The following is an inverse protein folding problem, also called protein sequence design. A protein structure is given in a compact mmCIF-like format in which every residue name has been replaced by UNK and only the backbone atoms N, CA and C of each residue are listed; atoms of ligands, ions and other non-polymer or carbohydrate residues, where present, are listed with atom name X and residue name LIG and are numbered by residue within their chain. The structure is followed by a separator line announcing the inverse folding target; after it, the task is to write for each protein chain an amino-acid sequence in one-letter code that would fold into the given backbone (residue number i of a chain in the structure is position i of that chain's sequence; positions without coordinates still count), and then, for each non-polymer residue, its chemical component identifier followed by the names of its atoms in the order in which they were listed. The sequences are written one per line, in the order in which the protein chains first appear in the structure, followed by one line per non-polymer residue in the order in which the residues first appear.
data_IF_456585893947
#
_entry.id   IF_456585893947
#
_cell.length_a   1.000
_cell.length_b   1.000
_cell.length_c   1.000
_cell.angle_alpha   90.00
_cell.angle_beta   90.00
_cell.angle_gamma   90.00
#
_symmetry.space_group_name_H-M   'P 1'
#
loop_
_entity.id
_entity.type
_entity.pdbx_description
1 polymer ?
#
# COMPACT_ATOMS: atom_id res chain seq x y z
N UNK A 1 -8.38 7.70 -12.11
CA UNK A 1 -8.53 7.81 -10.70
C UNK A 1 -7.64 9.01 -10.25
N UNK A 2 -6.48 9.49 -10.06
CA UNK A 2 -5.87 10.51 -9.29
C UNK A 2 -6.84 11.86 -9.23
N UNK A 3 -6.62 11.66 -10.48
CA UNK A 3 -7.79 12.98 -10.70
C UNK A 3 -9.23 13.08 -10.12
N UNK A 4 -9.93 12.23 -10.47
CA UNK A 4 -11.43 12.03 -10.38
C UNK A 4 -11.69 12.17 -8.40
N UNK A 5 -10.59 11.29 -7.67
CA UNK A 5 -10.75 11.57 -6.67
C UNK A 5 -10.22 13.01 -5.82
N UNK A 6 -9.02 13.79 -6.41
CA UNK A 6 -8.76 15.18 -6.43
C UNK A 6 -10.27 15.89 -6.13
N UNK A 7 -11.39 15.75 -7.44
CA UNK A 7 -12.08 16.77 -8.11
C UNK A 7 -13.49 16.44 -6.84
N UNK A 8 -13.32 14.91 -6.16
CA UNK A 8 -14.28 14.60 -5.17
C UNK A 8 -14.15 15.20 -3.79
N UNK A 9 -12.59 15.49 -3.20
CA UNK A 9 -12.07 15.43 -2.21
C UNK A 9 -12.57 17.27 -2.50
N UNK A 10 -12.12 17.89 -3.72
CA UNK A 10 -12.67 19.65 -3.47
C UNK A 10 -14.53 19.66 -3.10
N UNK A 11 -15.21 18.52 -3.69
CA UNK A 11 -16.50 19.06 -3.77
C UNK A 11 -16.98 18.61 -2.03
N UNK A 12 -16.35 17.67 -1.81
CA UNK A 12 -16.50 17.71 -0.20
C UNK A 12 -15.97 18.46 0.46
N UNK A 13 -14.73 19.17 0.38
CA UNK A 13 -14.88 20.38 1.07
C UNK A 13 -15.98 21.40 0.94
N UNK A 14 -16.05 22.03 -0.72
CA UNK A 14 -16.78 22.59 -0.77
C UNK A 14 -18.08 22.87 -0.10
N UNK A 15 -18.58 21.36 -0.18
CA UNK A 15 -20.28 20.52 0.45
C UNK A 15 -19.90 21.13 2.18
N UNK A 16 -19.10 20.99 2.68
CA UNK A 16 -18.57 21.18 4.04
C UNK A 16 -18.23 22.89 4.63
N UNK A 17 -17.83 23.83 3.64
CA UNK A 17 -18.01 25.30 4.20
C UNK A 17 -19.17 25.63 3.55
N UNK A 18 -20.11 25.18 2.92
CA UNK A 18 -21.48 25.19 2.36
C UNK A 18 -22.27 24.87 3.64
N UNK A 19 -21.77 24.30 4.28
CA UNK A 19 -23.32 23.16 5.19
C UNK A 19 -22.60 24.13 6.65
N UNK A 20 -21.37 24.41 6.82
CA UNK A 20 -20.89 25.16 7.45
C UNK A 20 -21.68 26.88 7.74
N UNK A 21 -21.41 27.10 6.78
CA UNK A 21 -21.86 28.64 6.55
C UNK A 21 -23.75 28.84 6.68
N UNK A 22 -24.28 27.67 5.81
CA UNK A 22 -25.80 27.89 6.26
C UNK A 22 -25.96 27.62 7.86
N UNK A 23 -25.92 26.98 8.29
CA UNK A 23 -25.83 26.66 9.73
C UNK A 23 -24.85 27.28 10.73
N UNK A 24 -24.39 28.65 10.06
CA UNK A 24 -23.64 30.20 11.08
C UNK A 24 -24.50 30.55 12.36
N UNK A 25 -25.71 30.56 11.81
CA UNK A 25 -26.41 31.33 12.66
C UNK A 25 -27.55 30.62 13.62
N UNK A 26 -27.31 29.36 13.26
CA UNK A 26 -28.18 28.34 14.64
C UNK A 26 -26.36 27.98 15.81
N UNK A 27 -27.53 27.47 16.65
CA UNK A 27 -27.07 27.09 18.03
C UNK A 27 -26.97 25.65 18.54
N UNK A 28 -26.33 24.77 18.04
CA UNK A 28 -26.14 23.31 18.87
C UNK A 28 -26.19 23.32 20.48
N UNK A 29 -27.20 22.77 20.86
CA UNK A 29 -27.26 22.21 22.24
C UNK A 29 -27.13 20.28 22.34
N UNK A 30 -25.83 20.61 22.76
CA UNK A 30 -25.73 18.98 23.07
C UNK A 30 -25.65 18.65 24.68
N UNK A 31 -26.96 17.53 24.80
CA UNK A 31 -27.26 17.39 25.79
C UNK A 31 -26.54 16.07 26.56
N UNK A 32 -26.01 15.96 27.51
CA UNK A 32 -25.43 14.86 27.84
C UNK A 32 -25.67 14.44 29.41
N UNK A 33 -27.02 14.11 30.06
CA UNK A 33 -27.34 13.89 31.07
C UNK A 33 -26.57 12.42 31.44
N UNK A 34 -26.07 12.80 32.63
CA UNK A 34 -26.02 13.18 33.93
C UNK A 34 -25.10 14.21 33.56
N UNK A 35 -24.16 13.95 33.08
CA UNK A 35 -22.13 14.92 33.52
C UNK A 35 -22.72 16.14 33.06
N UNK A 36 -23.00 16.90 32.00
CA UNK A 36 -22.97 18.10 31.41
C UNK A 36 -24.72 18.50 31.36
N UNK A 37 -24.75 19.74 32.01
CA UNK A 37 -26.29 20.65 31.90
C UNK A 37 -26.44 21.23 30.78
N UNK A 38 -26.12 20.91 29.36
CA UNK A 38 -26.77 21.12 28.00
C UNK A 38 -25.47 22.27 27.81
N UNK A 39 -24.31 21.70 26.96
CA UNK A 39 -23.04 22.49 26.00
C UNK A 39 -23.98 23.30 25.19
N UNK A 40 -24.11 24.52 24.83
CA UNK A 40 -24.56 25.45 23.40
C UNK A 40 -23.08 25.82 23.09
N UNK A 41 -23.30 25.58 21.57
CA UNK A 41 -22.15 25.87 21.25
C UNK A 41 -22.51 26.50 19.10
N UNK A 42 -22.05 27.24 18.48
CA UNK A 42 -22.41 28.35 17.32
C UNK A 42 -22.41 26.92 16.30
N UNK A 43 -23.19 25.66 16.06
CA UNK A 43 -23.15 25.31 14.97
C UNK A 43 -22.62 25.05 13.89
N UNK A 44 -22.18 25.55 13.24
CA UNK A 44 -21.42 26.53 12.02
C UNK A 44 -20.03 25.78 12.49
N UNK A 45 -19.50 26.70 13.43
CA UNK A 45 -18.14 26.08 13.51
C UNK A 45 -17.86 25.01 14.20
N UNK A 46 -18.47 24.54 14.79
CA UNK A 46 -18.69 23.07 15.45
C UNK A 46 -18.42 22.26 14.03
N UNK A 47 -19.54 22.46 12.83
CA UNK A 47 -19.89 21.06 11.97
C UNK A 47 -18.51 21.53 11.11
N UNK A 48 -17.40 22.88 10.90
CA UNK A 48 -16.71 22.87 10.31
C UNK A 48 -14.97 22.28 11.04
N UNK A 49 -15.19 22.26 11.94
CA UNK A 49 -13.93 21.18 13.01
C UNK A 49 -14.38 20.12 12.62
N UNK A 50 -15.37 19.32 12.75
CA UNK A 50 -15.74 18.27 13.01
C UNK A 50 -15.62 17.70 11.24
N UNK A 51 -15.71 18.24 10.38
CA UNK A 51 -15.60 18.33 8.97
C UNK A 51 -14.01 18.25 8.72
N UNK A 52 -13.25 18.59 9.03
CA UNK A 52 -11.93 19.03 8.91
C UNK A 52 -11.18 17.83 9.97
N UNK A 53 -11.75 17.48 10.70
CA UNK A 53 -11.48 16.49 11.79
C UNK A 53 -11.75 15.23 10.82
N UNK A 54 -12.69 14.49 10.19
CA UNK A 54 -12.94 13.62 9.21
C UNK A 54 -11.91 13.80 7.64
N UNK A 55 -11.43 14.95 7.51
CA UNK A 55 -10.94 14.71 6.01
C UNK A 55 -9.43 14.15 6.71
N UNK A 56 -8.90 14.97 8.21
CA UNK A 56 -7.47 14.27 8.27
C UNK A 56 -7.37 13.16 8.83
N UNK A 57 -8.92 12.84 9.58
CA UNK A 57 -8.86 11.12 9.32
C UNK A 57 -9.00 10.29 8.36
N UNK A 58 -9.38 10.43 7.10
CA UNK A 58 -9.46 9.70 6.14
C UNK A 58 -7.86 9.67 5.58
N UNK A 59 -6.89 11.35 5.86
CA UNK A 59 -5.72 11.38 5.02
C UNK A 59 -4.78 10.15 6.11
N UNK A 60 -5.00 9.84 7.48
CA UNK A 60 -4.24 9.58 8.22
C UNK A 60 -4.37 7.86 7.98
N UNK A 61 -5.49 7.50 7.42
CA UNK A 61 -6.33 6.00 7.49
C UNK A 61 -5.41 5.60 5.84
N UNK A 62 -5.36 6.66 4.87
CA UNK A 62 -5.03 6.36 3.71
C UNK A 62 -3.89 6.10 3.40
N UNK A 63 -2.83 7.36 4.41
CA UNK A 63 -0.91 7.50 4.59
C UNK A 63 -1.20 5.97 5.20
N UNK A 64 -1.54 5.63 6.00
CA UNK A 64 -1.16 4.26 6.85
C UNK A 64 -1.29 2.87 6.02
N UNK A 65 -2.52 2.76 5.30
CA UNK A 65 -2.30 1.91 4.17
C UNK A 65 -1.15 1.83 3.25
N UNK A 66 -0.97 3.11 2.73
CA UNK A 66 0.34 3.25 1.75
C UNK A 66 1.48 2.61 2.28
N UNK A 67 1.83 3.27 3.88
CA UNK A 67 2.72 2.63 4.27
C UNK A 67 3.23 0.94 4.13
N UNK A 68 1.92 0.48 4.58
CA UNK A 68 2.06 -1.10 4.36
C UNK A 68 1.54 -1.60 3.28
N UNK A 69 1.49 -1.01 2.11
CA UNK A 69 1.82 -1.10 0.87
C UNK A 69 3.15 -1.17 0.26
N UNK A 70 3.61 -0.35 0.90
CA UNK A 70 4.81 0.06 0.36
C UNK A 70 6.05 -1.14 1.08
N UNK A 71 5.42 -1.74 1.98
CA UNK A 71 6.34 -2.66 2.91
C UNK A 71 6.40 -3.81 2.16
N UNK A 72 4.75 -3.86 2.13
CA UNK A 72 4.48 -5.70 1.15
C UNK A 72 5.18 -5.11 -0.56
N UNK A 73 5.05 -4.09 -0.97
CA UNK A 73 6.11 -4.17 -2.14
C UNK A 73 7.52 -4.64 -1.92
N UNK A 74 8.13 -3.97 -0.77
CA UNK A 74 9.62 -4.21 -0.40
C UNK A 74 9.97 -5.41 -0.22
N UNK A 75 8.95 -6.24 0.34
CA UNK A 75 9.12 -7.88 0.63
C UNK A 75 8.98 -8.28 -0.38
N UNK A 76 7.85 -7.93 -1.39
CA UNK A 76 7.86 -8.97 -2.49
C UNK A 76 9.17 -9.07 -3.36
N UNK A 77 9.74 -7.61 -3.75
CA UNK A 77 10.59 -7.76 -4.38
C UNK A 77 11.82 -8.27 -3.92
N UNK A 78 12.21 -8.46 -2.73
CA UNK A 78 13.27 -9.17 -1.92
C UNK A 78 12.97 -10.73 -2.11
N UNK A 79 11.69 -11.24 -2.22
CA UNK A 79 11.25 -12.46 -2.32
C UNK A 79 11.92 -12.93 -3.85
N UNK A 80 11.53 -11.60 -4.93
CA UNK A 80 11.59 -12.32 -6.71
C UNK A 80 13.40 -12.42 -6.58
N UNK A 81 14.01 -11.02 -6.09
CA UNK A 81 15.25 -11.40 -6.15
C UNK A 81 15.91 -12.68 -6.06
N UNK A 82 15.35 -12.84 -4.56
CA UNK A 82 16.00 -14.40 -4.14
C UNK A 82 15.77 -15.29 -4.99
N UNK A 83 14.54 -15.51 -5.38
CA UNK A 83 14.15 -16.50 -6.79
C UNK A 83 14.51 -16.50 -7.53
N UNK A 84 14.97 -15.43 -8.46
CA UNK A 84 15.93 -15.08 -9.44
C UNK A 84 17.18 -15.66 -9.22
N UNK A 85 18.16 -15.58 -8.24
CA UNK A 85 19.11 -15.83 -7.61
C UNK A 85 19.00 -17.97 -7.61
N UNK A 86 17.89 -18.06 -7.17
CA UNK A 86 17.89 -19.55 -6.86
C UNK A 86 17.44 -20.00 -8.47
N UNK A 87 16.81 -19.39 -9.33
CA UNK A 87 17.05 -20.08 -10.35
C UNK A 87 18.37 -19.67 -12.03
N UNK A 88 19.11 -18.73 -11.24
CA UNK A 88 20.26 -18.42 -12.06
C UNK A 88 21.46 -20.00 -11.62
N UNK A 89 21.47 -20.10 -9.95
CA UNK A 89 22.29 -21.31 -8.96
C UNK A 89 21.42 -22.78 -9.87
N UNK A 90 19.99 -22.71 -10.43
CA UNK A 90 20.04 -23.86 -10.91
C UNK A 90 20.36 -24.14 -11.80
N UNK A 91 19.90 -22.99 -12.69
CA UNK A 91 20.53 -23.47 -14.30
C UNK A 91 22.22 -23.37 -14.29
N UNK A 92 22.77 -22.90 -13.43
CA UNK A 92 24.58 -22.67 -13.27
C UNK A 92 24.94 -24.35 -13.05
N UNK A 93 24.11 -24.93 -12.34
CA UNK A 93 24.54 -26.21 -11.71
C UNK A 93 24.23 -27.62 -13.20
N UNK A 94 22.96 -27.01 -13.71
CA UNK A 94 22.37 -27.80 -14.85
C UNK A 94 23.91 -27.96 -15.88
N UNK A 95 24.08 -26.69 -16.43
CA UNK A 95 25.16 -26.47 -17.45
C UNK A 95 26.79 -27.56 -16.70
N UNK A 96 26.87 -27.35 -15.52
CA UNK A 96 28.14 -27.66 -15.06
C UNK A 96 27.49 -29.36 -15.32
N UNK A 97 26.74 -29.81 -14.70
CA UNK A 97 26.42 -30.83 -15.15
C UNK A 97 26.40 -31.60 -16.18
N UNK A 98 25.64 -31.17 -17.49
CA UNK A 98 25.93 -31.47 -18.92
C UNK A 98 27.42 -31.49 -18.81
N UNK A 99 28.10 -30.19 -18.91
CA UNK A 99 29.87 -30.15 -19.55
C UNK A 99 30.21 -31.43 -18.55
N UNK A 100 30.23 -32.29 -17.58
CA UNK A 100 30.74 -33.29 -16.92
C UNK A 100 30.15 -34.54 -17.49
N UNK A 101 28.94 -34.68 -18.17
CA UNK A 101 28.45 -35.77 -19.03
C UNK A 101 29.24 -35.93 -20.51
N UNK A 102 29.01 -34.12 -20.78
CA UNK A 102 30.33 -34.47 -22.52
C UNK A 102 31.87 -34.86 -22.14
N UNK A 103 32.31 -34.50 -21.01
CA UNK A 103 33.84 -34.78 -20.72
C UNK A 103 33.54 -36.28 -20.13
N UNK A 104 32.73 -36.76 -19.49
CA UNK A 104 33.16 -38.54 -19.23
C UNK A 104 32.15 -39.11 -20.87
N UNK A 105 31.57 -38.52 -21.58
CA UNK A 105 31.33 -38.90 -23.26
C UNK A 105 32.01 -39.69 -23.60
N UNK A 106 33.43 -38.04 -23.74
CA UNK A 106 34.61 -38.10 -24.45
C UNK A 106 35.17 -39.05 -24.51
N UNK A 107 35.47 -38.99 -22.54
CA UNK A 107 36.39 -39.75 -22.04
C UNK A 107 36.34 -41.50 -22.59
N UNK A 108 35.23 -41.59 -22.36
CA UNK A 108 34.21 -42.95 -22.41
C UNK A 108 34.83 -43.56 -24.09
N UNK A 109 34.39 -42.59 -25.20
CA UNK A 109 34.63 -42.37 -26.19
C UNK A 109 36.39 -42.87 -26.44
N UNK A 110 36.89 -41.87 -26.36
CA UNK A 110 38.42 -42.05 -26.20
C UNK A 110 38.97 -43.58 -25.77
N UNK A 111 38.65 -44.12 -24.60
CA UNK A 111 38.77 -44.98 -24.08
C UNK A 111 38.24 -46.16 -25.02
N UNK A 112 37.37 -46.41 -25.45
CA UNK A 112 36.79 -47.21 -26.24
C UNK A 112 37.53 -47.30 -27.37
N UNK A 113 37.79 -46.49 -28.30
CA UNK A 113 38.49 -46.20 -29.53
C UNK A 113 39.99 -46.81 -29.28
N UNK A 114 40.64 -46.90 -28.13
CA UNK A 114 42.14 -46.90 -27.78
C UNK A 114 42.33 -48.48 -27.19
N UNK A 115 40.65 -49.31 -27.20
CA UNK A 115 40.78 -50.73 -26.87
C UNK A 115 40.60 -51.49 -27.83
N UNK A 116 40.85 -51.01 -29.08
CA UNK A 116 40.69 -51.38 -30.76
C UNK A 116 41.63 -51.81 -31.19
#
# INVERSE_FOLDING_TARGET
MKKVCLILGILILADICYFSFVNHGQSLTLNYKPVIKAFSVPSGWFYLAMGLYGILGGFLLTYSKNLELQEKIKKLSRNFEKSSIVSEESSDKVKALEAKIQTLETALKEALNKNR
#
